data_IF_051514317743
#
_entry.id   IF_051514317743
#
_cell.length_a   1.000
_cell.length_b   1.000
_cell.length_c   1.000
_cell.angle_alpha   90.00
_cell.angle_beta   90.00
_cell.angle_gamma   90.00
#
_symmetry.space_group_name_H-M   'P 1'
#
loop_
_entity.id
_entity.type
_entity.pdbx_description
1 polymer ?
#
# COMPACT_ATOMS: atom_id res chain seq x y z
N UNK A 1 -22.04 14.27 -20.76
CA UNK A 1 -20.75 14.36 -21.55
C UNK A 1 -19.62 13.91 -20.47
N UNK A 2 -19.80 12.18 -20.37
CA UNK A 2 -18.77 11.81 -19.21
C UNK A 2 -17.52 11.92 -19.73
N UNK A 3 -16.64 12.77 -19.37
CA UNK A 3 -15.04 12.99 -19.73
C UNK A 3 -14.24 11.55 -19.07
N UNK A 4 -14.28 10.66 -19.62
CA UNK A 4 -13.10 10.31 -19.59
C UNK A 4 -12.00 10.57 -19.51
N UNK A 5 -11.76 10.86 -17.76
CA UNK A 5 -10.18 11.61 -17.68
C UNK A 5 -8.65 10.02 -18.65
N UNK A 6 -8.20 10.68 -18.96
CA UNK A 6 -7.24 9.45 -19.17
C UNK A 6 -6.61 9.26 -18.73
N UNK A 7 -6.79 7.97 -17.42
CA UNK A 7 -5.51 7.66 -16.82
C UNK A 7 -4.12 7.35 -16.87
N UNK A 8 -3.42 8.35 -16.88
CA UNK A 8 -1.92 8.53 -17.04
C UNK A 8 -1.29 7.74 -16.12
N UNK A 9 -0.71 7.19 -16.20
CA UNK A 9 0.03 6.45 -15.19
C UNK A 9 1.48 7.36 -14.74
N UNK A 10 0.98 8.46 -13.79
CA UNK A 10 1.74 9.17 -12.98
C UNK A 10 3.04 8.81 -12.82
N UNK A 11 3.93 9.07 -13.08
CA UNK A 11 5.16 8.49 -13.25
C UNK A 11 5.99 9.01 -11.53
N UNK A 12 5.33 8.78 -11.09
CA UNK A 12 5.60 9.50 -9.47
C UNK A 12 4.52 8.85 -8.15
N UNK A 13 4.33 7.54 -9.12
CA UNK A 13 3.82 6.80 -7.70
C UNK A 13 4.97 5.77 -6.73
N UNK A 14 4.92 5.84 -5.64
CA UNK A 14 5.45 5.45 -4.99
C UNK A 14 5.77 4.19 -4.51
N UNK A 15 7.11 3.14 -5.29
CA UNK A 15 7.10 1.88 -4.65
C UNK A 15 7.24 1.29 -3.64
N UNK A 16 6.86 0.27 -3.35
CA UNK A 16 6.17 -0.14 -2.08
C UNK A 16 5.90 -1.32 -1.47
N UNK A 17 7.38 -1.84 -1.85
CA UNK A 17 7.57 -3.36 -1.13
C UNK A 17 7.62 -3.61 0.20
N UNK A 18 7.37 -5.11 0.55
CA UNK A 18 7.63 -5.61 2.05
C UNK A 18 6.37 -5.29 2.54
N UNK A 19 5.42 -5.14 2.08
CA UNK A 19 3.92 -3.86 2.29
C UNK A 19 3.03 -4.82 3.36
N UNK A 20 2.05 -4.01 4.35
CA UNK A 20 1.35 -4.49 4.96
C UNK A 20 0.14 -3.77 4.81
N UNK A 21 -0.90 -4.09 4.61
CA UNK A 21 -1.97 -3.26 5.04
C UNK A 21 -2.71 -3.54 6.61
N UNK A 22 -2.39 -2.23 7.20
CA UNK A 22 -2.86 -2.28 8.81
C UNK A 22 -3.88 -1.50 8.61
N UNK A 23 -4.94 -2.19 9.71
CA UNK A 23 -6.57 -0.97 9.81
C UNK A 23 -6.68 -0.58 11.38
N UNK A 24 -7.11 0.93 11.41
CA UNK A 24 -6.74 0.80 13.10
C UNK A 24 -8.20 0.61 13.02
N UNK A 25 -8.87 1.57 14.44
CA UNK A 25 -10.07 0.88 15.65
C UNK A 25 -11.04 2.07 15.18
N UNK A 26 -10.44 2.57 14.24
CA UNK A 26 -11.58 3.58 12.78
C UNK A 26 -11.77 3.02 12.07
N UNK A 27 -11.45 2.21 11.31
CA UNK A 27 -11.69 0.92 9.98
C UNK A 27 -10.81 2.03 9.48
N UNK A 28 -10.06 3.02 9.38
CA UNK A 28 -8.96 3.78 8.63
C UNK A 28 -7.88 2.51 8.06
N UNK A 29 -7.67 2.12 6.64
CA UNK A 29 -6.38 1.20 6.58
C UNK A 29 -4.93 2.49 5.69
N UNK A 30 -3.99 1.59 6.15
CA UNK A 30 -3.11 2.37 5.87
C UNK A 30 -1.94 1.36 5.26
N UNK A 31 -1.21 1.50 3.96
CA UNK A 31 0.00 1.18 3.91
C UNK A 31 1.08 0.96 5.25
N UNK A 32 1.80 -0.31 4.92
CA UNK A 32 2.90 0.12 5.44
C UNK A 32 4.17 -0.50 4.59
N UNK A 33 5.20 -0.35 4.35
CA UNK A 33 6.48 -0.72 3.68
C UNK A 33 7.72 0.18 3.87
N UNK A 34 8.37 -0.20 2.84
CA UNK A 34 9.58 -0.08 2.34
C UNK A 34 9.72 0.62 1.00
N UNK A 35 9.54 2.59 1.13
CA UNK A 35 9.55 3.18 -0.04
C UNK A 35 11.21 2.69 -0.50
N UNK A 36 11.16 1.82 -2.14
CA UNK A 36 12.25 1.80 -2.77
C UNK A 36 13.05 3.02 -3.17
N UNK A 37 12.48 3.65 -3.84
CA UNK A 37 13.28 5.24 -3.90
C UNK A 37 13.65 5.54 -2.77
N UNK A 38 13.47 5.56 -1.53
CA UNK A 38 13.96 6.09 -0.54
C UNK A 38 15.00 4.89 0.58
N UNK A 39 14.84 3.69 0.25
CA UNK A 39 15.67 2.94 1.00
C UNK A 39 14.90 2.72 2.44
N UNK A 40 13.33 3.52 2.80
CA UNK A 40 12.88 3.43 3.80
C UNK A 40 11.68 3.43 4.38
N UNK A 41 11.08 3.04 5.75
CA UNK A 41 10.32 2.56 6.26
C UNK A 41 9.45 3.53 5.87
N UNK A 42 7.93 3.25 5.66
CA UNK A 42 6.83 4.43 5.38
C UNK A 42 5.29 3.56 5.98
N UNK A 43 4.96 4.46 6.82
CA UNK A 43 3.12 4.49 6.61
C UNK A 43 2.31 5.46 5.82
N UNK A 44 1.61 5.13 5.13
CA UNK A 44 1.15 6.19 4.45
C UNK A 44 -0.30 6.68 4.71
N UNK A 45 -1.05 7.82 4.64
CA UNK A 45 -2.06 7.99 5.05
C UNK A 45 -3.73 6.86 4.68
N UNK A 46 -4.48 7.17 4.86
CA UNK A 46 -5.80 6.07 4.94
C UNK A 46 -5.85 5.60 3.12
N UNK A 47 -5.71 4.60 3.25
CA UNK A 47 -6.48 3.80 1.35
C UNK A 47 -7.61 4.93 1.65
N UNK A 48 -7.77 5.31 -0.24
CA UNK A 48 -9.01 5.41 -0.56
C UNK A 48 -9.69 4.84 -1.88
N UNK A 49 -8.52 4.13 -2.38
CA UNK A 49 -8.99 3.12 -3.64
C UNK A 49 -7.65 2.07 -3.44
N UNK A 50 -8.32 0.55 -3.94
CA UNK A 50 -6.90 0.45 -4.76
C UNK A 50 -7.15 -0.49 -6.16
N UNK A 51 -6.79 -0.15 -7.79
CA UNK A 51 -6.68 -0.79 -8.58
C UNK A 51 -5.74 -2.22 -8.36
N UNK A 52 -6.73 -3.13 -8.69
CA UNK A 52 -6.34 -4.28 -8.59
C UNK A 52 -5.74 -4.93 -9.79
N UNK A 53 -5.68 -4.23 -10.82
CA UNK A 53 -5.37 -4.52 -12.21
C UNK A 53 -4.04 -3.95 -12.37
N UNK A 54 -3.31 -2.56 -11.90
CA UNK A 54 -1.95 -2.47 -11.99
C UNK A 54 -1.40 -2.09 -10.78
N UNK A 55 -2.22 -3.15 -9.31
CA UNK A 55 -1.65 -2.67 -8.16
C UNK A 55 -1.51 -1.71 -7.08
N UNK A 56 -2.31 -0.69 -7.64
CA UNK A 56 -1.76 0.96 -7.21
C UNK A 56 -2.85 1.13 -6.93
N UNK A 57 -2.46 1.59 -5.25
CA UNK A 57 -3.13 2.40 -3.90
C UNK A 57 -2.92 3.60 -4.38
N UNK A 58 -4.37 4.98 -4.14
CA UNK A 58 -4.59 5.69 -3.77
C UNK A 58 -4.84 5.96 -2.62
N UNK A 59 -4.16 6.79 -1.93
CA UNK A 59 -5.09 7.39 -0.30
C UNK A 59 -5.38 8.64 -0.56
N UNK A 60 -6.42 9.19 0.56
CA UNK A 60 -7.02 10.45 0.92
C UNK A 60 -6.43 11.76 1.18
N UNK A 61 -5.04 11.52 0.90
CA UNK A 61 -3.73 12.60 0.40
C UNK A 61 -3.60 12.90 -1.04
N UNK A 62 -3.74 12.20 -1.71
CA UNK A 62 -3.89 12.36 -3.40
C UNK A 62 -2.75 10.92 -3.61
N UNK A 63 -1.63 10.32 -2.87
CA UNK A 63 -0.37 9.98 -3.47
C UNK A 63 -0.79 8.44 -3.62
N UNK A 64 -0.20 8.37 -4.85
CA UNK A 64 0.05 7.04 -5.71
C UNK A 64 1.03 6.25 -4.95
N UNK A 65 0.66 4.80 -4.72
CA UNK A 65 0.91 3.68 -4.41
C UNK A 65 1.48 2.39 -5.12
N UNK A 66 2.79 2.09 -6.00
CA UNK A 66 3.01 1.03 -6.18
C UNK A 66 2.78 0.12 -5.63
N UNK A 67 2.32 -1.04 -5.58
CA UNK A 67 2.46 -2.46 -4.57
C UNK A 67 3.51 -3.20 -5.19
N UNK A 68 4.21 -4.04 -4.95
CA UNK A 68 5.48 -4.41 -5.23
C UNK A 68 5.70 -6.16 -4.29
N UNK A 69 5.86 -6.95 -5.35
CA UNK A 69 5.97 -8.25 -5.02
C UNK A 69 4.86 -8.41 -3.48
N UNK A 70 4.90 -9.82 -2.94
CA UNK A 70 3.89 -10.41 -1.81
C UNK A 70 5.15 -10.48 -0.23
N UNK A 71 5.14 -10.99 0.21
CA UNK A 71 5.16 -11.26 1.72
C UNK A 71 6.88 -10.56 1.65
N UNK A 72 7.22 -10.96 2.53
CA UNK A 72 8.91 -10.82 2.53
C UNK A 72 9.08 -9.21 3.63
N UNK A 73 7.60 -9.34 4.54
CA UNK A 73 7.91 -7.91 5.23
C UNK A 73 8.98 -7.61 6.13
N UNK A 74 9.80 -6.51 5.75
CA UNK A 74 10.66 -6.34 6.62
C UNK A 74 10.26 -5.46 8.14
N UNK A 75 11.41 -6.07 9.43
CA UNK A 75 11.28 -5.44 11.02
C UNK A 75 10.84 -4.01 10.93
N UNK A 76 11.75 -2.99 10.02
CA UNK A 76 11.51 -1.78 10.20
C UNK A 76 10.46 -1.45 9.40
N UNK A 77 9.02 -2.17 8.89
CA UNK A 77 7.74 -2.21 8.77
C UNK A 77 6.92 -2.21 9.51
N UNK A 78 7.40 -2.57 10.55
CA UNK A 78 6.79 -3.36 11.25
C UNK A 78 6.96 -2.15 12.54
N UNK A 79 8.02 -2.00 12.80
CA UNK A 79 8.52 -0.87 13.77
C UNK A 79 8.30 0.41 13.63
N UNK A 80 8.43 1.07 11.80
CA UNK A 80 7.37 2.08 11.73
C UNK A 80 6.27 2.11 11.66
N UNK A 81 5.36 0.93 11.76
CA UNK A 81 3.55 0.74 12.39
C UNK A 81 3.75 1.64 13.42
N UNK A 82 4.78 0.79 14.62
CA UNK A 82 4.11 0.81 16.38
C UNK A 82 4.53 2.66 16.58
N UNK A 83 5.72 2.94 15.91
CA UNK A 83 5.84 4.53 15.68
C UNK A 83 4.80 5.15 15.30
N UNK A 84 4.24 4.94 14.59
CA UNK A 84 3.40 6.04 13.65
C UNK A 84 1.58 5.98 14.68
N UNK A 85 1.99 4.77 15.40
CA UNK A 85 0.61 4.59 16.08
C UNK A 85 0.71 5.24 17.29
N UNK A 86 1.79 5.34 17.58
CA UNK A 86 2.14 5.93 18.62
C UNK A 86 1.40 7.58 18.72
N UNK A 87 2.67 8.20 17.30
CA UNK A 87 2.31 9.42 17.12
C UNK A 87 0.76 9.98 16.79
N UNK A 88 -0.21 8.75 16.20
CA UNK A 88 -1.22 9.20 15.96
C UNK A 88 -2.43 8.71 17.06
N UNK A 89 -1.69 8.65 18.13
CA UNK A 89 -2.99 7.86 19.38
C UNK A 89 -3.99 6.66 18.71
N UNK A 90 -3.00 5.95 18.07
CA UNK A 90 -4.32 4.47 17.67
C UNK A 90 -3.62 3.63 18.45
N UNK A 91 -4.93 3.30 19.15
CA UNK A 91 -5.25 2.36 20.37
C UNK A 91 -5.56 1.06 19.92
N UNK A 92 -6.03 0.39 18.88
CA UNK A 92 -6.20 -0.67 18.28
C UNK A 92 -5.84 -0.79 16.89
N UNK A 93 -5.44 -1.99 16.46
CA UNK A 93 -5.44 -2.31 15.05
C UNK A 93 -5.41 -3.49 14.93
N UNK A 94 -5.09 -4.02 13.78
CA UNK A 94 -5.53 -5.22 13.21
C UNK A 94 -4.56 -5.16 11.64
N UNK A 95 -4.14 -6.29 11.27
CA UNK A 95 -3.18 -6.98 10.20
C UNK A 95 -4.52 -7.47 8.95
N UNK A 96 -4.50 -7.08 8.12
CA UNK A 96 -5.59 -6.71 7.12
C UNK A 96 -5.11 -7.02 5.86
N UNK A 97 -3.47 -7.28 5.64
CA UNK A 97 -2.48 -7.65 4.71
C UNK A 97 -3.07 -8.56 3.70
N UNK A 98 -3.83 -9.82 4.14
CA UNK A 98 -4.05 -11.43 3.23
C UNK A 98 -5.62 -10.88 2.69
N UNK A 99 -6.27 -9.43 3.05
CA UNK A 99 -7.54 -9.29 2.46
C UNK A 99 -6.71 -8.70 0.78
N UNK A 100 -5.90 -8.08 0.68
CA UNK A 100 -4.88 -7.46 -0.70
C UNK A 100 -3.78 -8.24 -1.32
N UNK A 101 -3.79 -9.29 -0.42
CA UNK A 101 -2.70 -10.18 -1.47
C UNK A 101 -3.33 -11.22 -2.05
N UNK A 102 -4.68 -11.57 -1.72
CA UNK A 102 -5.43 -12.04 -2.76
C UNK A 102 -5.50 -11.20 -4.37
N UNK A 103 -5.56 -9.79 -4.12
CA UNK A 103 -5.50 -9.43 -5.58
C UNK A 103 -3.76 -9.20 -5.89
N UNK A 104 -3.00 -9.43 -5.22
CA UNK A 104 -1.61 -9.79 -5.66
C UNK A 104 -1.26 -10.61 -6.38
N UNK A 105 -1.77 -11.86 -6.04
CA UNK A 105 -1.13 -12.93 -6.39
C UNK A 105 -1.83 -12.57 -7.66
N UNK A 106 -3.39 -12.08 -7.94
CA UNK A 106 -4.24 -12.68 -9.24
C UNK A 106 -3.64 -11.46 -9.92
N UNK A 107 -3.00 -10.43 -9.64
CA UNK A 107 -2.05 -9.66 -10.74
C UNK A 107 -0.42 -10.15 -11.24
N UNK A 108 0.09 -11.04 -10.21
CA UNK A 108 1.00 -11.44 -10.78
C UNK A 108 0.98 -12.58 -11.21
N UNK A 109 0.23 -13.58 -11.06
CA UNK A 109 0.12 -14.32 -12.39
C UNK A 109 -0.59 -14.50 -13.46
N UNK A 110 -1.43 -12.83 -13.86
CA UNK A 110 -1.82 -12.29 -15.15
C UNK A 110 -0.78 -11.25 -15.74
N UNK A 111 0.28 -11.10 -14.69
CA UNK A 111 1.90 -10.46 -15.02
C UNK A 111 2.90 -11.15 -15.71
N UNK A 112 3.79 -10.48 -16.64
CA UNK A 112 4.81 -11.45 -17.09
C UNK A 112 6.11 -11.73 -16.00
N UNK A 113 5.84 -11.71 -14.32
CA UNK A 113 6.41 -10.68 -13.56
C UNK A 113 7.28 -12.16 -13.21
N UNK A 114 7.54 -13.19 -13.65
CA UNK A 114 7.87 -14.74 -13.64
C UNK A 114 8.69 -15.38 -14.72
N UNK A 115 9.00 -14.11 -15.81
CA UNK A 115 10.33 -14.79 -16.64
C UNK A 115 11.24 -13.65 -16.37
#
# INVERSE_FOLDING_TARGET
MFRQHPVVPTDQSIELAGWLVMETELGERHLVGINLSRGSARVSSAIETLDASTMQVTTQTGHVYSLRGIGNVPMEAYLAWGLWCRNHAVLGWRDVTEEYETAMRAYLSGSDYLQ
#
